data_IF_952955951741
#
_entry.id   IF_952955951741
#
_cell.length_a   1.000
_cell.length_b   1.000
_cell.length_c   1.000
_cell.angle_alpha   90.00
_cell.angle_beta   90.00
_cell.angle_gamma   90.00
#
_symmetry.space_group_name_H-M   'P 1'
#
loop_
_entity.id
_entity.type
_entity.pdbx_description
1 polymer ?
#
# COMPACT_ATOMS: atom_id res chain seq x y z
N UNK A 1 -8.70 10.25 7.43
CA UNK A 1 -9.27 9.53 6.44
C UNK A 1 -9.10 8.11 6.68
N UNK A 2 -9.89 7.51 7.85
CA UNK A 2 -9.33 6.34 8.39
C UNK A 2 -10.87 5.34 8.74
N UNK A 3 -10.73 4.03 9.14
CA UNK A 3 -11.28 2.78 8.68
C UNK A 3 -12.22 2.63 7.96
N UNK A 4 -13.13 3.47 7.19
CA UNK A 4 -14.08 3.35 6.13
C UNK A 4 -12.99 2.77 4.91
N UNK A 5 -12.02 2.92 4.58
CA UNK A 5 -11.52 2.42 3.13
C UNK A 5 -11.00 0.68 4.21
N UNK A 6 -10.52 1.09 5.03
CA UNK A 6 -9.88 -0.41 5.37
C UNK A 6 -10.85 -1.59 5.31
N UNK A 7 -11.99 -1.14 5.75
CA UNK A 7 -13.22 -2.12 5.73
C UNK A 7 -13.54 -2.38 4.44
N UNK A 8 -13.75 -1.19 3.46
CA UNK A 8 -13.90 -1.78 2.03
C UNK A 8 -13.11 -2.84 1.65
N UNK A 9 -11.90 -2.83 1.61
CA UNK A 9 -10.26 -3.42 1.48
C UNK A 9 -10.84 -5.13 1.76
N UNK A 10 -10.88 -5.32 3.12
CA UNK A 10 -10.71 -6.31 3.77
C UNK A 10 -12.10 -6.98 2.68
N UNK A 11 -13.26 -6.53 2.81
CA UNK A 11 -14.46 -6.84 2.03
C UNK A 11 -14.22 -8.04 0.89
N UNK A 12 -12.98 -7.08 0.00
CA UNK A 12 -12.70 -7.90 -1.55
C UNK A 12 -11.45 -8.65 -1.66
N UNK A 13 -10.96 -9.42 -2.21
CA UNK A 13 -9.67 -10.00 -1.79
C UNK A 13 -8.95 -9.29 -2.71
N UNK A 14 -8.41 -8.31 -1.90
CA UNK A 14 -7.55 -7.02 -3.12
C UNK A 14 -6.07 -7.39 -2.29
N UNK A 15 -4.57 -6.98 -2.81
CA UNK A 15 -3.59 -6.75 -2.67
C UNK A 15 -3.29 -5.08 -2.62
N UNK A 16 -3.04 -4.41 -1.69
CA UNK A 16 -2.02 -2.84 -1.78
C UNK A 16 -1.45 -2.82 -2.51
N UNK A 17 -0.86 -2.12 -3.33
CA UNK A 17 0.24 -1.99 -3.86
C UNK A 17 0.58 -0.30 -3.66
N UNK A 18 1.47 0.59 -3.06
CA UNK A 18 2.46 1.29 -3.40
C UNK A 18 3.84 1.57 -3.50
N UNK A 19 3.85 2.56 -3.81
CA UNK A 19 5.26 3.12 -4.23
C UNK A 19 6.32 3.10 -2.61
N UNK A 20 7.57 2.45 -2.86
CA UNK A 20 8.41 2.74 -1.78
C UNK A 20 9.17 3.31 -1.88
N UNK A 21 8.98 4.27 -1.72
CA UNK A 21 9.79 5.25 -2.15
C UNK A 21 10.51 5.62 -0.54
N UNK A 22 11.41 5.76 -0.19
CA UNK A 22 11.84 6.37 1.21
C UNK A 22 11.56 7.28 1.79
N UNK A 23 10.85 8.55 0.95
CA UNK A 23 10.51 9.93 1.58
C UNK A 23 9.09 9.27 1.56
N UNK A 24 8.03 8.39 1.54
CA UNK A 24 6.67 7.67 1.26
C UNK A 24 6.41 6.94 2.03
N UNK A 25 7.26 6.34 2.56
CA UNK A 25 7.35 5.11 3.35
C UNK A 25 7.42 5.01 4.64
N UNK A 26 6.48 5.69 5.51
CA UNK A 26 6.36 6.15 6.65
C UNK A 26 6.39 5.09 7.83
N UNK A 27 6.88 4.95 9.30
CA UNK A 27 6.61 3.86 9.84
C UNK A 27 4.91 3.75 10.07
N UNK A 28 4.43 4.84 10.39
CA UNK A 28 3.17 5.05 11.08
C UNK A 28 2.34 4.41 9.74
N UNK A 29 2.52 4.49 8.92
CA UNK A 29 1.74 3.74 7.69
C UNK A 29 1.74 2.66 7.63
N UNK A 30 2.94 1.93 7.77
CA UNK A 30 3.19 0.56 7.90
C UNK A 30 2.67 -0.05 9.02
N UNK A 31 2.62 0.61 10.11
CA UNK A 31 2.07 -0.29 11.20
C UNK A 31 0.80 -0.05 11.41
N UNK A 32 0.33 0.77 10.44
CA UNK A 32 -1.68 1.16 10.37
C UNK A 32 -2.13 -0.03 9.08
N UNK A 33 -1.31 -0.53 7.99
CA UNK A 33 -1.72 -1.48 7.43
C UNK A 33 -1.37 -2.72 7.81
N UNK A 34 -0.76 -2.98 8.71
CA UNK A 34 0.07 -4.36 9.82
C UNK A 34 -1.34 -4.56 10.40
N UNK A 35 -1.84 -3.61 11.49
CA UNK A 35 -3.01 -3.03 12.31
C UNK A 35 -4.44 -3.28 11.65
N UNK A 36 -4.83 -3.26 10.72
CA UNK A 36 -6.17 -3.30 10.22
C UNK A 36 -5.81 -4.31 8.98
N UNK A 37 -5.02 -5.41 8.76
CA UNK A 37 -4.83 -6.79 7.82
C UNK A 37 -4.95 -6.39 6.96
N UNK A 38 -4.19 -5.43 6.05
CA UNK A 38 -4.29 -5.07 4.68
C UNK A 38 -3.07 -5.64 3.90
N UNK A 39 -3.22 -6.91 3.36
CA UNK A 39 -2.54 -7.22 2.40
C UNK A 39 -1.38 -6.32 1.87
N UNK A 40 -0.32 -6.39 1.66
CA UNK A 40 0.45 -5.26 0.89
C UNK A 40 1.15 -5.97 0.02
N UNK A 41 1.64 -5.33 -1.27
CA UNK A 41 2.73 -6.01 -2.16
C UNK A 41 4.05 -5.64 -1.57
N UNK A 42 5.16 -6.47 -2.03
CA UNK A 42 6.72 -6.17 -1.40
C UNK A 42 7.44 -5.64 -2.68
N UNK A 43 7.48 -4.25 -2.67
CA UNK A 43 8.26 -3.49 -4.05
C UNK A 43 9.52 -2.94 -4.01
N UNK A 44 10.20 -3.27 -4.71
CA UNK A 44 11.91 -2.38 -4.23
C UNK A 44 11.44 -0.99 -4.62
N UNK A 45 12.19 -0.39 -3.53
CA UNK A 45 12.42 1.55 -3.33
C UNK A 45 12.46 1.43 -4.72
N UNK A 46 11.74 2.29 -5.99
CA UNK A 46 12.46 3.54 -7.07
C UNK A 46 12.84 2.36 -7.94
N UNK A 47 11.43 1.66 -7.80
CA UNK A 47 10.79 0.98 -9.48
C UNK A 47 9.79 1.73 -10.33
N UNK A 48 10.25 2.77 -10.60
CA UNK A 48 8.93 3.54 -11.38
C UNK A 48 8.61 2.25 -12.57
N UNK A 49 9.36 1.86 -13.15
CA UNK A 49 9.26 0.29 -14.47
C UNK A 49 8.01 -0.56 -13.50
N UNK A 50 7.92 -0.76 -12.48
CA UNK A 50 7.11 -1.70 -11.89
C UNK A 50 5.80 -0.84 -11.35
N UNK A 51 5.51 0.57 -11.34
CA UNK A 51 3.97 0.63 -11.14
C UNK A 51 3.16 0.74 -12.33
N UNK A 52 2.60 0.53 -12.61
CA UNK A 52 1.19 0.37 -13.88
C UNK A 52 0.81 1.70 -14.08
N UNK A 53 0.90 2.70 -12.55
CA UNK A 53 0.19 3.87 -12.72
C UNK A 53 1.61 5.03 -13.34
N UNK A 54 2.34 4.17 -13.36
CA UNK A 54 3.44 5.72 -14.46
C UNK A 54 3.67 5.15 -15.52
N UNK A 55 3.09 4.49 -16.30
CA UNK A 55 2.50 3.64 -17.52
C UNK A 55 1.79 4.21 -18.71
N UNK A 56 0.92 5.29 -18.14
CA UNK A 56 -0.09 5.86 -18.59
C UNK A 56 0.64 6.85 -19.89
#
# INVERSE_FOLDING_TARGET
MGPLVALVLQKLRFTFQQDNATIHASRSTKTWLEDNDVATMDRPSRSPDLNPMENL
#
